data_IF_188916374538
#
_entry.id   IF_188916374538
#
_cell.length_a   1.000
_cell.length_b   1.000
_cell.length_c   1.000
_cell.angle_alpha   90.00
_cell.angle_beta   90.00
_cell.angle_gamma   90.00
#
_symmetry.space_group_name_H-M   'P 1'
#
loop_
_entity.id
_entity.type
_entity.pdbx_description
1 polymer ?
#
# COMPACT_ATOMS: atom_id res chain seq x y z
N UNK A 1 16.20 33.45 -23.57
CA UNK A 1 14.64 32.61 -23.85
C UNK A 1 14.70 31.52 -23.32
N UNK A 2 15.97 30.27 -23.85
CA UNK A 2 15.11 29.17 -23.18
C UNK A 2 15.32 28.10 -21.94
N UNK A 3 16.39 29.33 -21.08
CA UNK A 3 16.19 29.09 -19.51
C UNK A 3 14.74 29.64 -18.63
N UNK A 4 14.00 30.05 -19.26
CA UNK A 4 12.98 30.59 -19.09
C UNK A 4 11.87 29.87 -19.04
N UNK A 5 11.78 29.08 -20.29
CA UNK A 5 10.89 28.13 -21.12
C UNK A 5 11.03 26.61 -19.95
N UNK A 6 12.29 26.84 -19.74
CA UNK A 6 12.27 25.49 -19.25
C UNK A 6 12.33 25.27 -17.69
N UNK A 7 12.58 26.80 -17.23
CA UNK A 7 11.91 26.37 -15.93
C UNK A 7 10.63 26.96 -15.63
N UNK A 8 9.81 27.53 -16.45
CA UNK A 8 8.38 27.60 -16.05
C UNK A 8 7.90 25.86 -16.42
N UNK A 9 8.35 25.17 -17.53
CA UNK A 9 7.90 23.73 -18.11
C UNK A 9 8.13 22.70 -16.69
N UNK A 10 9.15 23.06 -15.54
CA UNK A 10 9.81 22.41 -14.82
C UNK A 10 8.59 22.41 -13.04
N UNK A 11 8.46 24.28 -12.90
CA UNK A 11 7.72 24.66 -11.85
C UNK A 11 6.41 23.87 -12.63
N UNK A 12 5.75 23.46 -13.57
CA UNK A 12 4.22 23.41 -13.91
C UNK A 12 4.32 21.69 -13.63
N UNK A 13 5.20 21.05 -14.08
CA UNK A 13 5.56 19.49 -14.34
C UNK A 13 5.58 19.23 -12.44
N UNK A 14 6.38 20.16 -11.60
CA UNK A 14 6.69 19.37 -10.25
C UNK A 14 4.95 20.22 -9.39
N UNK A 15 4.47 21.22 -9.80
CA UNK A 15 3.27 21.43 -9.37
C UNK A 15 1.93 20.30 -9.18
N UNK A 16 1.46 19.88 -10.23
CA UNK A 16 1.08 19.25 -11.26
C UNK A 16 1.64 17.54 -10.27
N UNK A 17 2.41 17.15 -10.10
CA UNK A 17 3.22 16.12 -9.26
C UNK A 17 2.46 16.05 -7.82
N UNK A 18 2.89 17.44 -7.44
CA UNK A 18 2.29 17.61 -5.89
C UNK A 18 0.53 17.78 -5.82
N UNK A 19 0.17 18.16 -6.77
CA UNK A 19 -1.41 18.32 -7.05
C UNK A 19 -1.70 16.76 -7.12
N UNK A 20 -1.28 15.99 -8.31
CA UNK A 20 -1.55 14.41 -8.26
C UNK A 20 -1.37 13.44 -6.81
N UNK A 21 -0.22 13.91 -6.04
CA UNK A 21 -0.13 13.00 -4.87
C UNK A 21 -0.87 13.23 -3.95
N UNK A 22 -1.51 14.82 -3.79
CA UNK A 22 -2.37 15.19 -2.76
C UNK A 22 -3.87 14.58 -3.18
N UNK A 23 -3.82 14.16 -4.47
CA UNK A 23 -5.43 13.50 -4.84
C UNK A 23 -5.24 12.07 -4.79
N UNK A 24 -4.02 11.82 -5.78
CA UNK A 24 -4.20 9.76 -4.92
C UNK A 24 -3.75 9.72 -3.01
N UNK A 25 -3.47 11.07 -2.36
CA UNK A 25 -3.35 10.93 -0.63
C UNK A 25 -4.97 10.64 -0.52
N UNK A 26 -4.40 10.79 1.28
CA UNK A 26 -5.68 10.17 2.03
C UNK A 26 -6.82 10.98 2.24
N UNK A 27 -6.79 12.11 1.62
CA UNK A 27 -7.86 12.67 1.27
C UNK A 27 -9.58 12.32 0.54
N UNK A 28 -9.18 11.01 0.01
CA UNK A 28 -10.04 10.46 -0.56
C UNK A 28 -10.62 9.34 -0.01
N UNK A 29 -11.77 9.14 0.38
CA UNK A 29 -11.85 7.85 1.39
C UNK A 29 -11.71 6.96 0.46
N UNK A 30 -10.94 5.96 0.86
CA UNK A 30 -11.49 4.64 -0.35
C UNK A 30 -12.74 4.02 -0.02
N UNK A 31 -12.97 3.33 -1.34
CA UNK A 31 -14.31 2.54 -1.60
C UNK A 31 -14.63 1.39 -1.06
N UNK A 32 -15.31 0.68 0.01
CA UNK A 32 -15.55 -0.57 -0.20
C UNK A 32 -16.19 -0.94 -1.45
N UNK A 33 -15.79 -2.26 -2.00
CA UNK A 33 -16.46 -2.96 -3.23
C UNK A 33 -16.56 -4.44 -2.44
N UNK A 34 -17.87 -5.08 -2.65
CA UNK A 34 -18.31 -6.28 -2.30
C UNK A 34 -17.38 -7.32 -3.57
N UNK A 35 -17.06 -8.25 -3.18
CA UNK A 35 -16.69 -9.15 -3.93
C UNK A 35 -16.65 -10.87 -3.95
N UNK A 36 -16.60 -11.62 -4.31
CA UNK A 36 -16.36 -13.53 -4.23
C UNK A 36 -15.80 -13.92 -2.55
N UNK A 37 -14.81 -13.34 -2.35
CA UNK A 37 -14.31 -13.08 -1.46
C UNK A 37 -14.19 -12.42 -0.55
N UNK A 38 -15.41 -11.48 -0.09
CA UNK A 38 -15.46 -10.57 0.49
C UNK A 38 -15.30 -8.96 0.68
N UNK A 39 -15.56 -8.04 1.69
CA UNK A 39 -15.54 -6.76 1.36
C UNK A 39 -14.28 -6.48 1.30
N UNK A 40 -13.69 -5.48 0.13
CA UNK A 40 -12.38 -4.70 -0.02
C UNK A 40 -12.43 -3.35 -0.11
N UNK A 41 -11.46 -2.76 0.89
CA UNK A 41 -11.24 -1.33 0.33
C UNK A 41 -10.61 -1.11 -0.66
N UNK A 42 -11.45 -0.37 -1.96
CA UNK A 42 -10.19 0.13 -2.85
C UNK A 42 -10.18 1.25 -2.86
N UNK A 43 -8.82 2.14 -3.20
CA UNK A 43 -8.35 3.23 -2.76
C UNK A 43 -8.31 3.83 -1.40
N UNK A 44 -7.86 5.29 -1.31
CA UNK A 44 -7.66 5.65 0.25
C UNK A 44 -6.25 5.38 0.47
N UNK A 45 -5.47 6.23 1.10
CA UNK A 45 -3.99 5.70 2.16
C UNK A 45 -5.55 5.39 3.40
N UNK A 46 -4.62 3.92 3.28
CA UNK A 46 -4.55 3.32 4.90
C UNK A 46 -3.92 3.68 5.58
N UNK A 47 -4.03 4.39 7.03
CA UNK A 47 -3.06 4.61 7.65
C UNK A 47 -2.65 3.02 8.37
N UNK A 48 -1.81 3.05 8.73
CA UNK A 48 -1.15 1.48 9.15
C UNK A 48 -1.47 1.49 10.78
N UNK A 49 -1.21 2.49 11.36
CA UNK A 49 -1.64 3.19 12.92
C UNK A 49 -3.08 2.35 13.13
N UNK A 50 -4.18 2.66 12.08
CA UNK A 50 -5.58 2.48 12.51
C UNK A 50 -5.65 0.81 11.94
N UNK A 51 -4.77 -0.06 11.03
CA UNK A 51 -4.94 -1.42 11.04
C UNK A 51 -4.93 -2.18 12.38
N UNK A 52 -6.05 -3.14 12.50
CA UNK A 52 -6.24 -4.23 13.27
C UNK A 52 -4.49 -5.15 13.31
N UNK A 53 -4.01 -5.69 14.30
CA UNK A 53 -3.34 -6.16 14.35
C UNK A 53 -3.41 -7.42 13.33
N UNK A 54 -2.62 -7.72 12.70
CA UNK A 54 -3.17 -9.62 12.12
C UNK A 54 -2.67 -10.36 13.36
N UNK A 55 -3.68 -11.67 12.72
CA UNK A 55 -3.67 -12.40 13.88
C UNK A 55 -2.20 -12.91 13.61
N UNK A 56 -1.54 -13.84 14.47
CA UNK A 56 -0.39 -14.44 14.83
C UNK A 56 -0.71 -15.60 13.53
N UNK A 57 0.46 -15.78 12.34
CA UNK A 57 0.37 -16.86 11.86
C UNK A 57 -0.14 -18.25 12.54
N UNK A 58 -0.50 -19.26 12.03
CA UNK A 58 -1.03 -20.51 12.88
C UNK A 58 0.57 -20.80 12.57
N UNK A 59 0.74 -21.24 13.91
CA UNK A 59 2.47 -21.84 14.21
C UNK A 59 2.44 -22.51 13.17
N UNK A 60 3.84 -22.45 12.01
CA UNK A 60 3.38 -23.45 11.45
C UNK A 60 3.74 -24.75 11.85
N UNK A 61 3.23 -26.05 12.01
CA UNK A 61 3.61 -27.02 12.60
C UNK A 61 5.16 -27.26 12.49
N UNK A 62 6.19 -26.83 13.78
CA UNK A 62 7.52 -27.06 13.44
C UNK A 62 7.65 -28.63 12.55
N UNK A 63 8.57 -28.49 11.82
CA UNK A 63 8.19 -29.88 11.40
C UNK A 63 9.02 -31.13 12.04
N UNK A 64 8.62 -32.01 12.51
CA UNK A 64 8.70 -33.22 13.39
C UNK A 64 10.41 -33.26 13.64
N UNK A 65 10.60 -33.79 14.35
CA UNK A 65 12.06 -33.94 14.56
C UNK A 65 12.66 -34.93 14.05
N UNK A 66 13.58 -35.28 13.37
CA UNK A 66 13.63 -36.57 13.00
C UNK A 66 13.90 -37.90 13.25
N UNK A 67 13.29 -38.88 12.87
CA UNK A 67 13.25 -39.73 13.84
C UNK A 67 14.47 -40.41 13.61
N UNK A 68 15.40 -40.74 14.66
CA UNK A 68 16.69 -41.95 14.39
C UNK A 68 16.15 -43.36 13.54
N UNK A 69 17.01 -43.23 12.76
CA UNK A 69 16.79 -44.80 12.34
C UNK A 69 17.62 -45.52 12.72
N UNK A 70 17.00 -46.12 13.93
CA UNK A 70 18.06 -47.21 15.07
C UNK A 70 18.27 -48.28 14.33
N UNK A 71 19.52 -48.35 15.29
CA UNK A 71 20.66 -49.40 14.69
C UNK A 71 19.93 -50.54 15.43
#
# INVERSE_FOLDING_TARGET
MPVAVTGAVAALLTGAAAVTADQAGCDHPGTWVVDAGGAQLVGGCLDSEDLPVAPAPPDRARPPAPVPLGD
#
